data_IF_711339968901
#
_entry.id   IF_711339968901
#
_cell.length_a   1.000
_cell.length_b   1.000
_cell.length_c   1.000
_cell.angle_alpha   90.00
_cell.angle_beta   90.00
_cell.angle_gamma   90.00
#
_symmetry.space_group_name_H-M   'P 1'
#
loop_
_entity.id
_entity.type
_entity.pdbx_description
1 polymer ?
#
# COMPACT_ATOMS: atom_id res chain seq x y z
N UNK A 1 -14.73 20.81 1.53
CA UNK A 1 -15.18 19.52 1.42
C UNK A 1 -13.34 18.85 0.89
N UNK A 2 -13.53 17.77 1.82
CA UNK A 2 -12.20 16.92 1.91
C UNK A 2 -12.11 16.36 1.13
N UNK A 3 -11.61 16.51 -0.09
CA UNK A 3 -11.25 15.31 -1.02
C UNK A 3 -10.96 14.06 -0.64
N UNK A 4 -11.32 13.03 -0.56
CA UNK A 4 -10.81 11.30 0.25
C UNK A 4 -11.04 10.50 -1.04
N UNK A 5 -10.96 10.84 -2.77
CA UNK A 5 -11.10 10.27 -3.74
C UNK A 5 -10.58 10.27 -4.89
N UNK A 6 -9.68 10.07 -5.10
CA UNK A 6 -8.85 10.75 -6.78
C UNK A 6 -8.76 9.55 -7.62
N UNK A 7 -8.49 9.68 -8.71
CA UNK A 7 -7.82 8.67 -9.94
C UNK A 7 -6.27 9.04 -10.24
N UNK A 8 -5.62 8.70 -9.99
CA UNK A 8 -3.96 8.59 -10.76
C UNK A 8 -3.60 7.64 -11.86
N UNK A 9 -3.07 8.14 -12.98
CA UNK A 9 -2.21 8.07 -14.04
C UNK A 9 -1.51 6.84 -13.51
N UNK A 10 -1.75 5.49 -14.26
CA UNK A 10 -0.65 4.22 -14.12
C UNK A 10 -0.05 3.99 -15.24
N UNK A 11 1.28 3.83 -15.44
CA UNK A 11 1.87 3.26 -16.26
C UNK A 11 2.10 1.46 -16.01
N UNK A 12 1.48 0.93 -16.91
CA UNK A 12 1.86 -0.40 -16.97
C UNK A 12 2.47 -1.41 -18.32
N UNK A 13 3.30 -2.01 -18.14
CA UNK A 13 3.91 -2.55 -19.49
C UNK A 13 4.53 -4.31 -18.54
N UNK A 14 3.79 -5.06 -19.58
CA UNK A 14 4.56 -6.52 -19.51
C UNK A 14 5.65 -6.63 -19.77
N UNK A 15 6.55 -7.25 -18.77
CA UNK A 15 7.68 -7.80 -19.27
C UNK A 15 7.80 -9.32 -18.48
N UNK A 16 7.96 -10.21 -19.91
CA UNK A 16 7.88 -11.84 -19.14
C UNK A 16 6.42 -11.98 -18.74
N UNK A 17 6.64 -12.84 -17.75
CA UNK A 17 5.80 -12.83 -16.56
C UNK A 17 5.22 -12.04 -15.94
N UNK A 18 6.06 -11.00 -15.83
CA UNK A 18 4.92 -9.79 -14.68
C UNK A 18 4.87 -8.95 -15.64
N UNK A 19 3.94 -7.76 -14.82
CA UNK A 19 3.34 -6.75 -14.97
C UNK A 19 4.16 -5.45 -14.37
N UNK A 20 5.10 -4.96 -14.69
CA UNK A 20 5.54 -3.88 -14.06
C UNK A 20 4.84 -2.20 -14.19
N UNK A 21 4.97 -1.87 -12.85
CA UNK A 21 3.75 -0.50 -12.78
C UNK A 21 5.25 0.85 -12.57
N UNK A 22 4.78 1.85 -12.67
CA UNK A 22 5.05 2.99 -12.78
C UNK A 22 4.29 4.25 -12.64
N UNK A 23 3.92 4.76 -11.44
CA UNK A 23 2.90 6.31 -10.88
C UNK A 23 3.57 7.50 -11.13
N UNK A 24 3.66 7.70 -11.96
CA UNK A 24 4.23 9.49 -12.37
C UNK A 24 4.20 10.05 -11.01
N UNK A 25 3.05 10.42 -10.48
CA UNK A 25 2.86 11.89 -9.47
C UNK A 25 3.08 11.17 -8.15
N UNK A 26 3.60 10.28 -8.12
CA UNK A 26 3.87 9.59 -6.74
C UNK A 26 5.81 8.97 -6.97
N UNK A 27 6.02 8.85 -7.91
CA UNK A 27 6.92 8.45 -7.68
C UNK A 27 7.61 7.25 -7.42
N UNK A 28 6.28 6.31 -7.33
CA UNK A 28 6.47 4.85 -7.10
C UNK A 28 6.43 3.89 -8.24
N UNK A 29 7.10 2.70 -7.64
CA UNK A 29 7.34 1.69 -8.92
C UNK A 29 6.64 0.46 -7.85
N UNK A 30 6.32 -0.46 -8.33
CA UNK A 30 5.64 -1.75 -8.15
C UNK A 30 5.30 -2.49 -9.26
N UNK A 31 4.60 -3.59 -9.50
CA UNK A 31 4.65 -5.17 -10.00
C UNK A 31 3.37 -6.20 -9.75
N UNK A 32 3.24 -6.78 -10.54
CA UNK A 32 2.38 -7.39 -10.52
C UNK A 32 2.46 -8.28 -11.18
N UNK A 33 1.45 -10.14 -10.75
CA UNK A 33 1.81 -10.97 -11.81
C UNK A 33 0.35 -11.40 -13.11
N UNK A 34 -0.23 -9.78 -13.13
CA UNK A 34 -1.03 -9.92 -14.47
C UNK A 34 -1.09 -8.58 -14.47
N UNK A 35 -1.99 -7.51 -14.79
CA UNK A 35 -2.67 -6.38 -15.32
C UNK A 35 -3.75 -6.04 -14.04
N UNK A 36 -4.43 -7.27 -14.16
CA UNK A 36 -5.20 -7.11 -12.73
C UNK A 36 -4.07 -6.65 -11.59
N UNK A 37 -3.57 -7.64 -11.45
CA UNK A 37 -2.55 -7.61 -10.66
C UNK A 37 -2.09 -6.17 -10.00
N UNK A 38 -1.38 -5.82 -11.29
CA UNK A 38 -0.48 -4.82 -11.08
C UNK A 38 -1.23 -3.04 -10.70
N UNK A 39 -2.72 -3.36 -11.63
CA UNK A 39 -3.54 -2.18 -11.16
C UNK A 39 -3.86 -2.76 -9.29
N UNK A 40 -4.16 -3.71 -8.59
CA UNK A 40 -4.45 -3.80 -7.10
C UNK A 40 -2.72 -3.11 -6.35
N UNK A 41 -1.86 -3.73 -7.10
CA UNK A 41 -0.95 -3.25 -6.55
C UNK A 41 -0.62 -1.78 -6.65
N UNK A 42 -1.19 -0.93 -7.88
CA UNK A 42 -0.54 -0.01 -7.98
C UNK A 42 -1.44 0.78 -7.14
N UNK A 43 -2.84 0.61 -7.09
CA UNK A 43 -3.86 0.75 -5.55
C UNK A 43 -3.55 0.65 -4.45
N UNK A 44 -2.80 -0.01 -4.15
CA UNK A 44 -1.96 -0.52 -2.74
C UNK A 44 -0.71 0.95 -2.45
N UNK A 45 -0.13 1.12 -2.80
CA UNK A 45 1.32 1.50 -2.99
C UNK A 45 0.37 3.00 -3.00
N UNK A 46 -0.22 3.55 -4.15
CA UNK A 46 -1.05 5.22 -3.82
C UNK A 46 -2.04 5.36 -2.56
N UNK A 47 -2.54 4.14 -1.91
CA UNK A 47 -3.12 4.05 -0.86
C UNK A 47 -2.51 4.32 0.18
N UNK A 48 -1.46 3.65 0.66
CA UNK A 48 -0.19 3.54 1.53
C UNK A 48 0.29 5.03 1.63
N UNK A 49 0.68 5.68 0.46
CA UNK A 49 1.39 6.73 0.25
C UNK A 49 0.80 8.23 0.67
N UNK A 50 -0.82 7.98 0.47
CA UNK A 50 -1.44 8.94 0.33
C UNK A 50 -1.55 9.13 2.27
N UNK A 51 -1.51 7.76 2.84
CA UNK A 51 -1.86 7.59 4.03
C UNK A 51 -0.65 8.66 5.00
N UNK A 52 0.66 8.08 4.52
CA UNK A 52 1.59 8.30 4.97
C UNK A 52 1.84 9.93 4.88
N UNK A 53 1.41 11.02 3.77
CA UNK A 53 1.84 12.22 3.44
C UNK A 53 0.96 13.33 3.79
N UNK A 54 0.00 12.62 4.85
CA UNK A 54 -1.12 14.14 5.54
C UNK A 54 -0.65 15.33 5.05
N UNK A 55 -2.01 15.36 4.07
CA UNK A 55 -2.16 16.40 3.38
C UNK A 55 -1.07 17.09 2.42
N UNK A 56 -0.68 16.59 2.06
CA UNK A 56 0.86 16.77 0.96
C UNK A 56 0.84 15.82 -0.44
N UNK A 57 -0.68 15.31 -0.47
CA UNK A 57 -1.24 14.74 -1.56
C UNK A 57 -0.86 14.99 -3.14
N UNK A 58 -0.26 14.37 -3.98
CA UNK A 58 -0.06 15.50 -5.60
C UNK A 58 -1.31 15.42 -5.77
N UNK A 59 -1.36 16.02 -6.80
CA UNK A 59 -2.78 16.61 -7.48
C UNK A 59 -2.64 15.53 -8.66
N UNK A 60 -3.93 14.92 -8.80
CA UNK A 60 -3.47 14.15 -10.37
C UNK A 60 -3.04 14.73 -11.60
N UNK A 61 -2.67 14.05 -12.39
CA UNK A 61 -1.91 14.46 -13.57
C UNK A 61 -2.84 14.35 -14.48
N UNK A 62 -2.96 15.51 -15.91
CA UNK A 62 -3.46 15.08 -17.07
C UNK A 62 -2.72 13.69 -17.57
N UNK A 63 -3.32 13.22 -18.87
CA UNK A 63 -2.97 12.41 -19.76
C UNK A 63 -1.17 12.88 -20.64
N UNK A 64 -1.55 13.98 -20.63
CA UNK A 64 -0.44 14.53 -21.02
C UNK A 64 0.88 14.70 -20.74
N UNK A 65 0.47 15.37 -19.24
CA UNK A 65 1.64 15.38 -18.05
C UNK A 65 1.72 14.44 -17.40
N UNK A 66 1.72 12.92 -17.50
CA UNK A 66 1.61 12.08 -16.87
C UNK A 66 2.26 11.12 -18.17
N UNK A 67 2.60 11.05 -19.08
CA UNK A 67 3.01 10.53 -20.90
C UNK A 67 4.37 11.57 -20.20
N UNK A 68 4.57 12.80 -20.59
CA UNK A 68 6.11 13.90 -20.09
C UNK A 68 7.04 13.38 -19.10
N UNK A 69 6.36 12.73 -17.65
CA UNK A 69 7.31 12.28 -16.70
C UNK A 69 7.32 10.88 -17.30
N UNK A 70 6.25 10.03 -17.39
CA UNK A 70 7.02 8.91 -18.29
C UNK A 70 8.17 8.57 -18.79
N UNK A 71 7.88 9.70 -20.00
CA UNK A 71 9.09 9.56 -21.04
C UNK A 71 10.81 10.26 -20.50
N UNK A 72 10.49 10.97 -19.58
CA UNK A 72 11.65 11.37 -18.89
C UNK A 72 12.24 10.33 -18.11
N UNK A 73 11.32 9.34 -17.13
CA UNK A 73 11.74 8.47 -16.31
C UNK A 73 12.32 7.41 -17.21
N UNK A 74 11.76 7.18 -18.40
CA UNK A 74 12.36 6.50 -19.26
C UNK A 74 13.81 6.53 -20.17
N UNK A 75 14.48 8.02 -20.00
CA UNK A 75 15.72 8.12 -20.46
C UNK A 75 16.57 7.97 -19.64
N UNK A 76 16.15 7.51 -18.28
CA UNK A 76 17.24 7.52 -16.93
C UNK A 76 17.07 6.01 -16.74
N UNK A 77 16.12 5.47 -17.13
CA UNK A 77 16.16 4.02 -17.52
C UNK A 77 15.69 3.10 -18.27
N UNK A 78 16.73 1.51 -18.34
CA UNK A 78 16.47 1.04 -19.50
C UNK A 78 15.13 0.25 -19.74
N UNK A 79 14.09 0.80 -19.49
CA UNK A 79 12.59 0.49 -19.37
C UNK A 79 12.01 1.30 -19.61
N UNK A 80 11.30 1.36 -21.14
CA UNK A 80 9.97 2.56 -21.31
C UNK A 80 9.12 1.94 -21.37
N UNK A 81 8.46 2.75 -20.04
CA UNK A 81 6.90 2.86 -19.40
C UNK A 81 5.87 3.68 -20.81
N UNK A 82 6.18 4.55 -21.38
CA UNK A 82 5.08 4.89 -22.03
C UNK A 82 5.07 4.37 -23.19
N UNK A 83 5.30 3.12 -23.88
CA UNK A 83 4.93 1.88 -24.37
C UNK A 83 3.95 0.92 -23.56
N UNK A 84 4.44 0.80 -22.73
CA UNK A 84 2.92 0.19 -21.77
C UNK A 84 1.17 0.89 -22.10
N UNK A 85 0.73 0.42 -21.08
CA UNK A 85 -0.18 0.60 -20.91
C UNK A 85 -0.82 1.69 -19.65
N UNK A 86 -1.64 2.98 -20.35
CA UNK A 86 -1.93 4.50 -19.83
C UNK A 86 -3.03 3.68 -18.76
N UNK A 87 -3.28 4.00 -17.45
CA UNK A 87 -4.62 3.61 -17.08
C UNK A 87 -5.16 4.91 -16.35
N UNK A 88 -6.09 4.66 -15.51
CA UNK A 88 -6.24 5.70 -14.00
C UNK A 88 -6.33 4.65 -12.62
N UNK A 89 -5.87 5.06 -11.76
CA UNK A 89 -6.29 3.84 -10.65
C UNK A 89 -7.09 4.50 -9.42
N UNK A 90 -8.01 4.78 -9.10
CA UNK A 90 -8.63 5.19 -8.40
C UNK A 90 -8.53 4.60 -7.02
N UNK A 91 -8.41 5.41 -5.81
CA UNK A 91 -8.42 5.42 -4.53
C UNK A 91 -9.08 6.07 -3.49
N UNK A 92 -9.84 5.91 -2.66
CA UNK A 92 -10.53 6.02 -1.81
C UNK A 92 -9.66 6.00 0.03
N UNK A 93 -9.23 6.78 -0.09
CA UNK A 93 -8.07 7.03 1.16
C UNK A 93 -8.58 6.80 2.42
N UNK A 94 -10.31 7.13 2.84
CA UNK A 94 -10.85 6.68 3.99
C UNK A 94 -11.26 5.24 4.18
N UNK A 95 -11.75 4.25 2.68
CA UNK A 95 -11.27 3.12 2.78
C UNK A 95 -10.08 2.42 2.98
N UNK A 96 -9.00 2.88 2.52
CA UNK A 96 -7.67 2.57 2.99
C UNK A 96 -7.22 2.17 3.77
N UNK A 97 -7.69 3.62 4.81
CA UNK A 97 -7.11 3.49 6.02
C UNK A 97 -8.20 2.99 7.11
N UNK A 98 -9.05 2.45 6.49
CA UNK A 98 -10.12 2.00 7.57
C UNK A 98 -9.42 0.37 7.48
N UNK A 99 -8.97 0.04 6.15
CA UNK A 99 -8.50 -1.19 5.89
C UNK A 99 -7.48 -1.51 6.75
N UNK A 100 -6.62 -0.48 6.85
CA UNK A 100 -4.89 -0.68 7.70
C UNK A 100 -5.13 -0.84 8.60
N UNK A 101 -6.27 -0.24 9.35
CA UNK A 101 -6.79 -0.03 10.90
C UNK A 101 -7.34 -1.31 11.77
N UNK A 102 -7.94 -2.34 10.65
CA UNK A 102 -8.51 -3.35 10.86
C UNK A 102 -7.05 -4.60 10.51
N UNK A 103 -6.23 -4.49 9.95
CA UNK A 103 -5.04 -5.26 9.72
C UNK A 103 -4.13 -5.76 10.91
N UNK A 104 -4.32 -6.81 11.38
CA UNK A 104 -3.47 -7.78 12.49
C UNK A 104 -1.90 -6.98 12.11
N UNK A 105 -1.33 -6.85 13.23
CA UNK A 105 0.09 -6.66 13.30
C UNK A 105 1.20 -7.44 14.28
N UNK A 106 1.76 -7.99 13.89
CA UNK A 106 2.56 -8.56 15.08
C UNK A 106 3.36 -8.06 15.37
N UNK A 107 3.57 -8.51 16.91
CA UNK A 107 4.81 -7.67 17.96
C UNK A 107 5.28 -8.56 18.78
N UNK A 108 6.33 -8.79 19.16
CA UNK A 108 7.40 -9.47 19.91
C UNK A 108 7.30 -8.77 21.24
N UNK A 109 6.67 -9.70 22.10
CA UNK A 109 6.53 -9.37 23.28
C UNK A 109 7.80 -10.20 24.09
N UNK A 110 8.18 -9.98 24.98
CA UNK A 110 9.59 -10.41 26.12
C UNK A 110 8.58 -10.93 27.09
N UNK A 111 8.84 -12.23 27.80
CA UNK A 111 7.85 -12.59 29.39
C UNK A 111 9.17 -13.33 29.81
N UNK A 112 8.93 -13.76 31.19
CA UNK A 112 9.46 -13.98 31.87
C UNK A 112 9.42 -15.77 31.49
N UNK A 113 11.06 -16.57 32.09
CA UNK A 113 10.84 -17.40 31.11
C UNK A 113 9.56 -18.59 31.90
N UNK A 114 9.34 -18.90 33.09
CA UNK A 114 8.11 -19.23 33.66
C UNK A 114 7.06 -18.74 33.65
N UNK A 115 6.76 -17.72 33.23
CA UNK A 115 5.23 -17.21 33.33
C UNK A 115 4.77 -17.93 31.58
N UNK A 116 6.01 -17.67 30.85
CA UNK A 116 5.31 -18.38 29.48
C UNK A 116 5.34 -19.70 29.07
N UNK A 117 6.29 -20.63 29.95
CA UNK A 117 6.33 -22.09 30.26
C UNK A 117 4.72 -22.63 30.88
N UNK A 118 4.02 -21.66 31.70
CA UNK A 118 3.18 -21.92 32.92
C UNK A 118 2.37 -21.93 31.49
N UNK A 119 1.87 -20.62 30.80
CA UNK A 119 1.02 -20.35 30.18
C UNK A 119 1.15 -21.72 28.63
N UNK A 120 2.08 -21.73 28.49
CA UNK A 120 1.56 -23.22 27.26
C UNK A 120 1.34 -24.27 27.74
N UNK A 121 1.72 -24.61 29.03
CA UNK A 121 1.19 -25.68 29.85
C UNK A 121 -0.21 -25.40 30.16
N UNK A 122 -0.94 -24.63 30.33
CA UNK A 122 -2.71 -24.07 30.38
C UNK A 122 -2.97 -24.57 28.95
N UNK A 123 -2.23 -24.04 28.17
CA UNK A 123 -2.58 -23.81 26.78
C UNK A 123 -3.35 -22.78 26.18
N UNK A 124 -3.01 -21.56 27.10
CA UNK A 124 -3.39 -20.02 26.70
C UNK A 124 -3.29 -19.74 25.61
N UNK A 125 -4.42 -19.27 24.73
CA UNK A 125 -3.86 -17.98 23.32
C UNK A 125 -3.44 -16.97 24.00
N UNK A 126 -1.90 -16.90 23.83
CA UNK A 126 -1.51 -15.23 23.64
C UNK A 126 -2.07 -14.62 22.95
N UNK A 127 -2.12 -14.70 21.58
CA UNK A 127 -2.74 -12.88 21.36
C UNK A 127 -4.01 -12.68 21.63
N UNK A 128 -5.01 -13.80 21.69
CA UNK A 128 -6.44 -13.39 22.62
C UNK A 128 -6.41 -12.89 23.80
N UNK A 129 -5.67 -13.17 24.71
CA UNK A 129 -5.13 -12.36 26.12
C UNK A 129 -4.54 -11.41 25.56
N UNK A 130 -3.38 -11.13 24.97
CA UNK A 130 -2.78 -9.86 25.00
C UNK A 130 -3.89 -8.66 24.38
N UNK A 131 -4.43 -9.26 23.18
CA UNK A 131 -5.83 -8.29 22.64
C UNK A 131 -7.00 -7.98 23.80
N UNK A 132 -7.51 -8.91 24.41
CA UNK A 132 -7.74 -8.46 25.55
C UNK A 132 -7.63 -7.42 26.96
N UNK A 133 -6.26 -7.36 27.15
CA UNK A 133 -6.00 -6.61 27.77
C UNK A 133 -5.43 -5.48 27.44
N UNK A 134 -4.96 -5.12 25.87
CA UNK A 134 -4.95 -4.10 25.62
C UNK A 134 -6.08 -3.16 25.42
N UNK A 135 -6.76 -4.08 24.96
CA UNK A 135 -8.32 -3.16 24.55
C UNK A 135 -9.09 -2.93 26.15
N UNK A 136 -8.86 -3.49 27.00
CA UNK A 136 -8.82 -2.99 28.56
C UNK A 136 -8.31 -1.59 28.77
N UNK A 137 -6.99 -1.00 28.49
CA UNK A 137 -5.89 -0.90 28.78
C UNK A 137 -5.93 0.47 27.76
N UNK A 138 -6.52 0.22 26.98
CA UNK A 138 -6.98 1.94 25.78
C UNK A 138 -8.69 2.48 26.36
N UNK A 139 -9.26 1.25 26.46
CA UNK A 139 -10.64 2.27 27.01
C UNK A 139 -10.21 2.49 28.73
N UNK A 140 -9.98 1.96 29.33
CA UNK A 140 -9.79 2.36 30.81
C UNK A 140 -8.85 3.39 30.95
#
# INVERSE_FOLDING_TARGET
MEITKRAYPVFIKEDGKQSLVYIPDWELFTEGDSVADAIAMARDAIGLAWVDCVGHEPVPSSYNDAKKKAKKQADDANFHYPDGILTYVDVDVVKYSEKLRNRAVRKNVTLPYWLNEKAEEMGINFSRVLQDALLQAVEG
#
